data_IF_340523113927
#
_entry.id   IF_340523113927
#
_cell.length_a   1.000
_cell.length_b   1.000
_cell.length_c   1.000
_cell.angle_alpha   90.00
_cell.angle_beta   90.00
_cell.angle_gamma   90.00
#
_symmetry.space_group_name_H-M   'P 1'
#
loop_
_entity.id
_entity.type
_entity.pdbx_description
1 polymer ?
#
# COMPACT_ATOMS: atom_id res chain seq x y z
N UNK A 1 38.33 4.27 34.48
CA UNK A 1 37.12 3.62 33.17
C UNK A 1 35.80 4.68 33.01
N UNK A 2 35.69 5.09 31.99
CA UNK A 2 35.04 6.12 31.63
C UNK A 2 33.50 5.76 31.91
N UNK A 3 32.66 6.28 32.82
CA UNK A 3 31.36 6.16 32.69
C UNK A 3 30.98 6.00 31.54
N UNK A 4 30.25 4.76 30.68
CA UNK A 4 29.34 4.97 29.39
C UNK A 4 27.92 5.50 29.71
N UNK A 5 27.76 6.48 28.67
CA UNK A 5 26.57 7.53 28.84
C UNK A 5 25.44 6.14 28.88
N UNK A 6 24.36 6.43 29.46
CA UNK A 6 22.81 5.25 29.04
C UNK A 6 22.57 6.12 27.65
N UNK A 7 21.89 5.45 26.43
CA UNK A 7 21.04 6.00 25.63
C UNK A 7 19.93 6.94 25.92
N UNK A 8 19.62 7.18 26.99
CA UNK A 8 18.51 8.13 27.27
C UNK A 8 19.35 9.96 26.88
N UNK A 9 20.83 9.43 27.15
CA UNK A 9 21.83 10.72 27.61
C UNK A 9 22.29 10.98 26.27
N UNK A 10 22.17 10.35 24.60
CA UNK A 10 22.99 10.88 24.03
C UNK A 10 22.80 11.60 23.30
N UNK A 11 22.90 11.91 22.08
CA UNK A 11 21.63 13.19 21.20
C UNK A 11 21.01 12.64 20.39
N UNK A 12 19.86 13.17 20.08
CA UNK A 12 18.73 13.00 19.56
C UNK A 12 18.84 12.10 18.25
N UNK A 13 19.68 12.36 17.62
CA UNK A 13 20.42 11.62 16.31
C UNK A 13 21.01 10.49 16.78
N UNK A 14 21.23 10.14 17.43
CA UNK A 14 22.42 8.95 17.99
C UNK A 14 21.46 7.95 18.18
N UNK A 15 20.16 8.51 19.41
CA UNK A 15 19.43 7.52 19.89
C UNK A 15 18.55 6.79 18.46
N UNK A 16 18.69 5.35 18.49
CA UNK A 16 17.75 4.54 17.66
C UNK A 16 16.35 4.48 16.88
N UNK A 17 15.51 4.91 18.11
CA UNK A 17 14.22 5.13 18.18
C UNK A 17 14.19 6.76 17.39
N UNK A 18 14.57 7.62 18.09
CA UNK A 18 14.70 8.75 17.75
C UNK A 18 15.00 9.02 16.30
N UNK A 19 16.34 8.67 16.09
CA UNK A 19 16.58 8.21 14.62
C UNK A 19 15.65 7.56 13.42
N UNK A 20 15.24 6.48 14.05
CA UNK A 20 14.68 5.90 13.01
C UNK A 20 13.44 6.74 13.08
N UNK A 21 12.57 7.05 13.29
CA UNK A 21 11.97 8.66 13.31
C UNK A 21 12.26 9.55 12.52
N UNK A 22 13.22 10.22 12.59
CA UNK A 22 13.89 11.22 11.74
C UNK A 22 13.81 10.80 10.79
N UNK A 23 14.86 9.77 10.83
CA UNK A 23 15.70 10.00 9.23
C UNK A 23 15.33 8.42 8.47
N UNK A 24 14.35 7.69 9.26
CA UNK A 24 13.90 6.23 8.60
C UNK A 24 14.86 4.96 9.00
N UNK A 25 14.58 4.28 8.12
CA UNK A 25 15.01 2.81 8.73
C UNK A 25 16.07 2.57 8.31
N UNK A 26 16.17 3.27 6.93
CA UNK A 26 17.93 2.80 6.42
C UNK A 26 19.00 4.02 7.23
N UNK A 27 18.61 4.93 7.71
CA UNK A 27 19.87 5.23 8.67
C UNK A 27 20.53 4.70 9.91
N UNK A 28 19.81 3.25 10.00
CA UNK A 28 20.01 2.62 11.17
C UNK A 28 20.95 1.37 10.29
N UNK A 29 22.13 0.97 11.34
CA UNK A 29 22.61 0.00 11.50
C UNK A 29 21.80 -1.56 11.88
N UNK A 30 22.25 -2.44 11.45
CA UNK A 30 21.22 -3.82 11.83
C UNK A 30 21.27 -4.16 13.67
N UNK A 31 22.74 -3.44 14.21
CA UNK A 31 22.55 -3.58 15.43
C UNK A 31 21.87 -2.31 16.60
N UNK A 32 21.46 -1.36 15.57
CA UNK A 32 20.56 -0.38 15.95
C UNK A 32 19.10 -0.68 15.97
N UNK A 33 18.83 -1.33 15.27
CA UNK A 33 17.37 -1.94 14.92
C UNK A 33 17.24 -2.83 15.73
N UNK A 34 17.87 -3.82 16.26
CA UNK A 34 17.79 -5.05 17.10
C UNK A 34 18.05 -4.18 18.31
N UNK A 35 18.63 -3.13 18.96
CA UNK A 35 18.22 -2.72 20.25
C UNK A 35 17.16 -2.02 20.07
N UNK A 36 16.77 -1.55 18.95
CA UNK A 36 14.72 -0.88 19.53
C UNK A 36 14.31 -2.36 19.73
N UNK A 37 14.37 -3.76 19.73
CA UNK A 37 13.20 -4.44 19.37
C UNK A 37 13.78 -5.19 20.84
N UNK A 38 14.76 -5.11 21.50
CA UNK A 38 15.60 -5.95 23.04
C UNK A 38 14.93 -4.64 23.61
N UNK A 39 15.05 -3.19 23.34
CA UNK A 39 14.66 -2.27 24.59
C UNK A 39 15.63 -1.98 25.45
N UNK A 40 16.45 -2.79 25.68
CA UNK A 40 18.06 -2.47 27.10
C UNK A 40 18.92 -3.51 26.70
N UNK A 41 19.87 -2.78 27.28
CA UNK A 41 20.73 -3.55 27.18
C UNK A 41 21.22 -4.36 28.69
N UNK A 42 22.42 -4.68 29.35
CA UNK A 42 23.05 -5.51 30.32
C UNK A 42 23.25 -4.33 31.36
N UNK A 43 23.41 -4.69 32.36
CA UNK A 43 24.28 -3.68 33.76
C UNK A 43 25.33 -3.16 33.27
N UNK A 44 26.09 -3.72 32.24
CA UNK A 44 27.17 -3.50 31.93
C UNK A 44 27.53 -2.61 30.60
N UNK A 45 26.63 -2.47 29.43
CA UNK A 45 26.55 -2.55 28.07
C UNK A 45 25.33 -2.00 27.53
N UNK A 46 24.99 -1.29 27.14
CA UNK A 46 23.45 -0.37 26.14
C UNK A 46 23.03 -1.33 25.44
N UNK A 47 21.65 -1.84 24.59
CA UNK A 47 21.38 -2.21 24.16
C UNK A 47 22.15 -1.92 22.52
N UNK A 48 22.28 -0.95 22.12
CA UNK A 48 23.19 -1.09 21.11
C UNK A 48 24.94 -1.84 21.09
N UNK A 49 25.52 -1.49 22.10
CA UNK A 49 26.47 -2.10 22.24
C UNK A 49 26.45 -3.35 22.48
N UNK A 50 25.49 -4.65 23.20
CA UNK A 50 24.90 -5.70 23.47
C UNK A 50 24.78 -5.91 21.72
N UNK A 51 23.69 -5.69 21.00
CA UNK A 51 23.34 -5.90 19.90
C UNK A 51 24.42 -6.04 19.16
N UNK A 52 25.39 -5.06 19.10
CA UNK A 52 26.96 -5.11 17.83
C UNK A 52 27.50 -6.36 18.36
N UNK A 53 27.65 -6.59 19.52
CA UNK A 53 28.83 -7.69 19.96
C UNK A 53 27.99 -8.90 19.36
N UNK A 54 26.26 -9.32 19.57
CA UNK A 54 26.11 -10.45 18.78
C UNK A 54 25.75 -10.45 17.60
N UNK A 55 25.55 -8.87 16.76
CA UNK A 55 25.96 -9.68 15.24
C UNK A 55 27.79 -9.66 14.93
N UNK A 56 28.60 -8.93 15.67
CA UNK A 56 30.03 -9.59 15.02
C UNK A 56 30.33 -10.83 15.39
N UNK A 57 29.84 -12.03 16.73
CA UNK A 57 29.78 -12.73 16.78
C UNK A 57 28.77 -13.75 15.41
N UNK A 58 28.20 -13.39 14.73
CA UNK A 58 27.23 -13.42 13.29
C UNK A 58 28.04 -13.35 12.58
N UNK A 59 29.36 -12.93 12.63
CA UNK A 59 30.21 -12.19 11.35
C UNK A 59 28.85 -10.84 10.79
N UNK A 60 28.33 -10.49 11.27
CA UNK A 60 27.38 -9.26 11.04
C UNK A 60 26.72 -10.13 10.02
N UNK A 61 25.98 -11.17 10.08
CA UNK A 61 24.97 -11.54 9.46
C UNK A 61 24.10 -11.93 10.02
N UNK A 62 22.70 -11.08 9.32
CA UNK A 62 21.51 -11.14 9.61
C UNK A 62 21.10 -12.68 9.67
N UNK A 63 21.37 -13.63 8.55
CA UNK A 63 21.08 -15.39 8.25
C UNK A 63 21.70 -15.52 9.72
N UNK A 64 22.33 -15.42 9.63
CA UNK A 64 23.43 -16.53 10.77
C UNK A 64 23.11 -16.38 12.21
N UNK A 65 22.72 -14.77 12.63
CA UNK A 65 21.76 -14.38 13.92
C UNK A 65 20.43 -15.50 13.80
N UNK A 66 19.77 -15.41 12.62
CA UNK A 66 18.85 -16.24 12.42
C UNK A 66 18.48 -17.41 12.51
N UNK A 67 19.54 -18.27 12.67
CA UNK A 67 19.97 -19.55 12.88
C UNK A 67 20.37 -20.01 14.22
N UNK A 68 20.44 -19.18 15.33
CA UNK A 68 20.62 -18.89 16.73
C UNK A 68 19.55 -19.88 17.22
N UNK A 69 20.04 -20.72 18.11
CA UNK A 69 18.57 -21.02 19.44
C UNK A 69 18.29 -20.09 20.28
N UNK A 70 17.41 -19.99 20.87
CA UNK A 70 16.81 -19.19 22.20
C UNK A 70 18.13 -19.39 23.18
N UNK A 71 18.01 -21.19 23.21
CA UNK A 71 19.86 -21.14 24.38
C UNK A 71 20.72 -20.14 24.36
N UNK A 72 21.55 -20.61 22.89
CA UNK A 72 22.22 -19.64 22.29
C UNK A 72 22.06 -18.03 22.33
N UNK A 73 21.13 -17.38 22.30
CA UNK A 73 21.18 -16.50 22.59
C UNK A 73 20.95 -15.78 23.74
N UNK A 74 20.07 -16.80 24.77
CA UNK A 74 20.86 -16.83 26.44
C UNK A 74 22.04 -17.03 26.47
N UNK A 75 23.05 -17.17 26.30
CA UNK A 75 24.67 -17.32 26.77
C UNK A 75 24.63 -15.86 26.86
N UNK A 76 24.59 -14.92 26.05
CA UNK A 76 24.76 -13.77 26.16
C UNK A 76 24.65 -12.78 27.47
N UNK A 77 24.91 -12.34 27.97
CA UNK A 77 24.92 -11.55 29.13
C UNK A 77 24.19 -10.16 28.67
N UNK A 78 22.88 -10.37 29.89
CA UNK A 78 21.80 -9.37 29.02
C UNK A 78 20.39 -9.72 28.02
N UNK A 79 21.20 -10.78 27.76
CA UNK A 79 19.45 -11.58 26.87
C UNK A 79 19.28 -12.59 27.65
N UNK A 80 17.66 -12.58 28.34
CA UNK A 80 16.85 -13.21 28.91
C UNK A 80 15.82 -13.91 27.36
N UNK A 81 15.19 -14.87 28.18
CA UNK A 81 14.11 -15.55 26.89
C UNK A 81 13.35 -14.50 26.44
N UNK A 82 12.71 -13.09 26.93
CA UNK A 82 11.91 -12.39 26.41
C UNK A 82 12.84 -11.99 25.17
N UNK A 83 13.69 -11.15 25.09
CA UNK A 83 14.76 -11.07 24.26
C UNK A 83 14.91 -11.65 23.21
N UNK A 84 15.39 -13.07 23.52
CA UNK A 84 16.28 -14.46 22.66
C UNK A 84 14.81 -14.22 22.05
N UNK A 85 13.41 -14.43 22.26
CA UNK A 85 12.14 -14.62 21.82
C UNK A 85 11.89 -14.11 20.72
N UNK A 86 11.85 -12.29 21.17
CA UNK A 86 11.85 -11.23 19.90
C UNK A 86 12.89 -10.84 18.71
N UNK A 87 13.85 -10.99 19.20
CA UNK A 87 15.31 -11.62 18.37
C UNK A 87 15.08 -12.11 17.15
N UNK A 88 14.62 -13.55 17.43
CA UNK A 88 14.02 -14.86 16.83
C UNK A 88 12.64 -14.39 15.52
N UNK A 89 11.56 -13.98 16.46
CA UNK A 89 10.48 -13.73 15.92
C UNK A 89 10.61 -12.66 14.96
N UNK A 90 11.00 -11.44 14.99
CA UNK A 90 12.03 -10.91 14.17
C UNK A 90 12.23 -11.22 12.77
N UNK A 91 13.47 -12.56 12.99
CA UNK A 91 14.19 -12.63 11.84
C UNK A 91 12.99 -13.59 11.56
N UNK A 92 12.47 -14.58 11.72
CA UNK A 92 11.01 -14.96 11.30
C UNK A 92 10.38 -14.34 10.41
N UNK A 93 9.93 -13.09 10.65
CA UNK A 93 8.80 -12.30 10.31
C UNK A 93 9.96 -11.95 8.94
N UNK A 94 10.57 -11.00 9.23
CA UNK A 94 12.03 -11.37 7.85
C UNK A 94 11.92 -12.19 6.49
N UNK A 95 12.48 -13.06 7.49
CA UNK A 95 12.30 -14.65 6.37
C UNK A 95 10.57 -14.58 5.57
N UNK A 96 9.57 -14.64 6.15
CA UNK A 96 8.37 -14.81 5.93
C UNK A 96 8.10 -13.54 5.26
N UNK A 97 8.36 -12.35 4.90
CA UNK A 97 8.00 -11.04 4.09
C UNK A 97 9.12 -11.56 2.78
N UNK A 98 9.99 -12.07 2.91
CA UNK A 98 11.29 -12.27 1.86
C UNK A 98 10.29 -13.42 0.55
N UNK A 99 9.69 -14.23 1.33
CA UNK A 99 8.95 -15.38 0.71
C UNK A 99 7.49 -15.08 -0.02
N UNK A 100 7.17 -14.15 1.17
CA UNK A 100 5.54 -13.47 0.30
C UNK A 100 5.41 -12.97 -0.72
N UNK A 101 4.62 -13.67 -1.99
CA UNK A 101 4.42 -13.17 -2.96
C UNK A 101 4.25 -12.24 -3.39
N UNK A 102 4.20 -11.20 -3.71
CA UNK A 102 3.16 -9.79 -3.77
C UNK A 102 2.19 -9.91 -4.19
N UNK A 103 1.20 -9.67 -3.89
CA UNK A 103 -0.39 -9.73 -4.15
C UNK A 103 -0.86 -9.67 -5.87
N UNK A 104 -0.92 -10.55 -6.43
CA UNK A 104 -1.22 -10.32 -7.74
C UNK A 104 -2.53 -9.11 -8.04
N UNK A 105 -2.34 -7.90 -8.46
CA UNK A 105 -3.12 -6.90 -8.47
C UNK A 105 -3.92 -7.25 -10.58
N UNK A 106 -4.90 -6.89 -10.09
CA UNK A 106 -5.67 -7.00 -11.69
C UNK A 106 -5.24 -6.23 -12.34
N UNK A 107 -4.74 -6.91 -14.29
CA UNK A 107 -4.70 -6.12 -14.64
C UNK A 107 -5.54 -5.34 -15.55
N UNK A 108 -6.35 -4.42 -16.35
CA UNK A 108 -6.81 -3.62 -17.03
C UNK A 108 -7.04 -3.09 -18.08
N UNK A 109 -6.45 -3.21 -19.07
CA UNK A 109 -6.20 -2.77 -20.63
C UNK A 109 -6.80 -2.84 -21.57
N UNK A 110 -7.86 -3.01 -21.08
CA UNK A 110 -9.44 -3.08 -22.37
C UNK A 110 -10.84 -3.00 -21.39
N UNK A 111 -11.65 -1.78 -21.95
CA UNK A 111 -13.15 -1.76 -21.96
C UNK A 111 -13.89 -3.16 -21.56
N UNK A 112 -13.47 -4.50 -22.43
CA UNK A 112 -14.36 -5.33 -21.53
C UNK A 112 -13.00 -6.09 -20.68
N UNK A 113 -12.14 -5.88 -20.12
CA UNK A 113 -11.69 -6.25 -18.89
C UNK A 113 -12.02 -5.02 -17.73
N UNK A 114 -12.53 -4.09 -18.30
CA UNK A 114 -13.24 -3.20 -17.10
C UNK A 114 -14.61 -3.53 -16.62
N UNK A 115 -15.23 -4.44 -17.60
CA UNK A 115 -16.72 -4.52 -18.07
C UNK A 115 -16.61 -5.77 -16.74
N UNK A 116 -16.03 -6.98 -17.18
CA UNK A 116 -15.83 -8.50 -16.52
C UNK A 116 -15.38 -7.95 -15.11
N UNK A 117 -14.46 -7.08 -14.61
CA UNK A 117 -14.19 -6.81 -13.12
C UNK A 117 -15.00 -5.62 -12.14
N UNK A 118 -15.93 -5.15 -13.25
CA UNK A 118 -17.05 -4.17 -12.11
C UNK A 118 -18.35 -5.14 -12.60
N UNK A 119 -18.56 -5.71 -13.75
CA UNK A 119 -20.39 -6.61 -13.73
C UNK A 119 -20.33 -7.40 -12.61
N UNK A 120 -19.18 -7.97 -11.60
CA UNK A 120 -20.06 -8.90 -10.40
C UNK A 120 -20.26 -7.68 -9.04
N UNK A 121 -20.25 -6.01 -9.69
CA UNK A 121 -20.28 -4.93 -8.33
C UNK A 121 -21.40 -4.75 -8.97
N UNK A 122 -22.10 -4.49 -10.02
CA UNK A 122 -23.21 -3.79 -10.64
C UNK A 122 -24.31 -4.69 -11.28
N UNK A 123 -23.84 -5.47 -11.42
CA UNK A 123 -25.01 -6.18 -11.63
C UNK A 123 -25.78 -6.55 -10.83
N UNK A 124 -27.47 -6.89 -10.91
CA UNK A 124 -28.37 -6.49 -9.76
C UNK A 124 -28.69 -4.95 -9.08
N UNK A 125 -28.27 -4.48 -9.27
CA UNK A 125 -28.43 -2.96 -8.89
C UNK A 125 -29.75 -2.36 -9.14
N UNK A 126 -30.81 -2.40 -8.26
CA UNK A 126 -31.67 -1.04 -8.72
C UNK A 126 -31.54 0.24 -8.88
N UNK A 127 -30.64 1.07 -8.62
CA UNK A 127 -30.34 1.99 -8.60
C UNK A 127 -29.05 2.61 -9.74
N UNK A 128 -28.54 3.46 -10.03
CA UNK A 128 -27.45 3.72 -10.85
C UNK A 128 -26.02 4.26 -9.90
N UNK A 129 -25.51 3.57 -9.72
CA UNK A 129 -24.37 3.80 -9.28
C UNK A 129 -23.07 4.29 -9.72
N UNK A 130 -21.99 5.01 -9.68
CA UNK A 130 -21.12 5.75 -10.20
C UNK A 130 -19.93 5.34 -9.24
N UNK A 131 -18.75 4.39 -9.97
CA UNK A 131 -17.36 3.67 -9.11
C UNK A 131 -16.19 4.42 -10.19
N UNK A 132 -15.17 4.47 -9.19
CA UNK A 132 -13.79 4.79 -10.40
C UNK A 132 -12.74 3.71 -9.91
N UNK A 133 -12.01 2.93 -10.71
CA UNK A 133 -10.98 2.49 -10.54
C UNK A 133 -9.73 2.68 -11.46
N UNK A 134 -8.75 2.93 -9.92
CA UNK A 134 -7.61 3.40 -10.16
C UNK A 134 -6.76 3.13 -10.06
N UNK A 135 -5.69 2.94 -10.73
CA UNK A 135 -4.93 1.91 -11.45
C UNK A 135 -3.48 2.44 -11.50
N UNK A 136 -2.28 2.06 -11.55
CA UNK A 136 -0.92 2.56 -11.51
C UNK A 136 -0.16 2.66 -13.58
N UNK A 137 0.87 2.98 -13.64
CA UNK A 137 1.03 2.93 -15.01
C UNK A 137 1.27 1.94 -15.77
N UNK A 138 1.23 0.45 -15.19
CA UNK A 138 0.87 -0.94 -16.10
C UNK A 138 -0.89 -1.26 -15.85
N UNK A 139 -1.58 -0.47 -15.93
CA UNK A 139 -2.68 -0.90 -15.15
C UNK A 139 -3.06 -2.00 -14.53
N UNK A 140 -2.71 -2.08 -13.78
CA UNK A 140 -2.56 -2.93 -12.07
C UNK A 140 -3.78 -2.09 -11.39
N UNK A 141 -4.82 -2.77 -10.79
CA UNK A 141 -5.61 -1.97 -10.15
C UNK A 141 -4.87 -1.85 -8.63
N UNK A 142 -5.09 -0.30 -8.38
CA UNK A 142 -4.71 0.08 -6.83
C UNK A 142 -5.68 -0.49 -6.04
N UNK A 143 -6.55 0.53 -6.54
CA UNK A 143 -8.17 0.50 -5.60
C UNK A 143 -9.29 0.98 -6.37
N UNK A 144 -10.70 0.36 -5.78
CA UNK A 144 -11.82 0.86 -6.37
C UNK A 144 -12.23 1.25 -5.68
N UNK A 145 -13.38 2.01 -6.02
CA UNK A 145 -14.17 2.98 -5.17
C UNK A 145 -15.68 3.56 -5.19
N UNK A 146 -16.86 3.43 -5.07
CA UNK A 146 -17.83 4.27 -5.13
C UNK A 146 -17.64 5.35 -4.72
N UNK A 147 -18.00 6.12 -6.04
CA UNK A 147 -18.12 7.77 -5.84
C UNK A 147 -19.26 8.17 -5.69
N UNK A 148 -20.70 7.54 -6.35
CA UNK A 148 -22.13 8.30 -5.80
C UNK A 148 -22.38 6.74 -5.88
N UNK A 149 -23.96 7.32 -5.57
CA UNK A 149 -24.82 5.98 -5.38
C UNK A 149 -26.36 6.24 -5.31
N UNK A 150 -27.08 5.99 -6.30
CA UNK A 150 -28.45 6.30 -6.25
C UNK A 150 -28.98 8.03 -6.93
N UNK A 151 -29.70 8.19 -7.39
CA UNK A 151 -31.28 8.68 -8.03
C UNK A 151 -31.68 7.34 -9.25
N UNK A 152 -32.83 7.62 -9.30
CA UNK A 152 -33.78 6.57 -10.41
C UNK A 152 -33.46 7.49 -12.07
N UNK A 153 -33.24 8.52 -11.64
CA UNK A 153 -32.59 9.19 -13.22
C UNK A 153 -31.15 10.04 -13.27
N UNK A 154 -30.30 10.19 -12.25
CA UNK A 154 -29.33 11.00 -12.23
C UNK A 154 -28.11 10.68 -11.32
N UNK A 155 -27.11 10.18 -11.61
CA UNK A 155 -26.56 10.33 -10.45
C UNK A 155 -25.40 11.35 -10.56
N UNK A 156 -25.16 12.18 -9.38
CA UNK A 156 -24.57 13.30 -9.41
C UNK A 156 -23.17 13.06 -8.95
N UNK A 157 -22.09 13.01 -9.78
CA UNK A 157 -20.86 12.57 -9.52
C UNK A 157 -19.68 13.78 -9.45
N UNK A 158 -19.20 14.10 -8.23
CA UNK A 158 -18.36 15.38 -7.82
C UNK A 158 -17.18 14.71 -8.72
N UNK A 159 -16.42 15.44 -9.65
CA UNK A 159 -15.21 15.26 -10.28
C UNK A 159 -14.02 15.81 -9.07
N UNK A 160 -13.74 16.42 -8.41
CA UNK A 160 -13.36 16.35 -7.32
C UNK A 160 -12.30 15.25 -6.37
N UNK A 161 -14.13 14.36 -5.90
CA UNK A 161 -13.97 13.56 -5.61
C UNK A 161 -12.46 12.37 -6.36
N UNK A 162 -13.11 12.37 -7.25
CA UNK A 162 -11.91 11.37 -8.83
C UNK A 162 -10.86 11.82 -8.13
N UNK A 163 -10.69 13.02 -8.50
CA UNK A 163 -9.57 13.55 -8.64
C UNK A 163 -8.47 13.55 -7.13
N UNK A 164 -9.36 13.76 -6.48
CA UNK A 164 -8.80 13.40 -4.51
C UNK A 164 -7.96 12.11 -4.58
N UNK A 165 -9.10 11.51 -4.72
CA UNK A 165 -8.91 9.56 -4.70
C UNK A 165 -7.81 8.93 -5.24
N UNK A 166 -7.59 9.63 -6.66
CA UNK A 166 -6.41 9.33 -7.60
C UNK A 166 -5.37 9.54 -7.18
N UNK A 167 -5.36 11.26 -6.37
CA UNK A 167 -3.93 11.63 -5.85
C UNK A 167 -3.21 10.85 -4.38
N UNK A 168 -4.32 10.74 -3.75
CA UNK A 168 -4.49 9.97 -2.32
C UNK A 168 -3.60 8.47 -2.53
N UNK A 169 -3.81 7.56 -3.21
CA UNK A 169 -3.52 6.38 -3.56
C UNK A 169 -2.19 6.33 -4.32
N UNK A 170 -1.72 7.47 -5.43
CA UNK A 170 -0.63 7.36 -6.07
C UNK A 170 -1.21 6.78 -7.51
N UNK A 171 -2.56 6.82 -7.96
CA UNK A 171 -2.89 6.29 -9.23
C UNK A 171 -2.17 7.26 -10.38
N UNK A 172 -2.01 6.49 -11.74
CA UNK A 172 -1.78 6.93 -13.00
C UNK A 172 -2.85 6.90 -13.93
N UNK A 173 -3.15 5.80 -13.67
CA UNK A 173 -4.40 5.53 -14.69
C UNK A 173 -5.79 5.57 -13.69
N UNK A 174 -6.98 6.35 -14.81
CA UNK A 174 -8.10 6.49 -13.98
C UNK A 174 -9.31 5.76 -14.89
N UNK A 175 -10.12 4.60 -14.58
CA UNK A 175 -11.05 4.22 -15.32
C UNK A 175 -12.85 4.73 -14.71
N UNK A 176 -13.67 5.45 -15.32
CA UNK A 176 -15.04 5.64 -14.26
C UNK A 176 -15.85 4.23 -15.27
N UNK A 177 -16.63 3.93 -14.36
CA UNK A 177 -17.75 3.06 -14.57
C UNK A 177 -19.07 3.66 -14.16
N UNK A 178 -20.57 3.58 -14.25
CA UNK A 178 -21.82 3.42 -13.63
C UNK A 178 -22.36 2.60 -14.35
N UNK A 179 -23.36 1.72 -13.84
CA UNK A 179 -24.46 0.85 -14.39
C UNK A 179 -25.60 1.58 -14.78
N UNK A 180 -26.41 1.07 -15.55
CA UNK A 180 -27.76 1.27 -16.22
C UNK A 180 -28.77 0.35 -15.61
N UNK A 181 -29.41 0.34 -14.52
CA UNK A 181 -30.17 -0.87 -14.38
C UNK A 181 -31.51 -0.88 -15.48
N UNK A 182 -32.02 -0.10 -16.72
CA UNK A 182 -32.87 -0.27 -17.34
C UNK A 182 -31.73 -1.24 -18.45
N UNK A 183 -30.50 -2.02 -18.67
CA UNK A 183 -30.05 -2.71 -19.36
C UNK A 183 -29.94 -2.14 -20.70
N UNK A 184 -29.71 -0.84 -20.88
CA UNK A 184 -29.68 0.14 -22.04
C UNK A 184 -27.91 0.50 -21.52
N UNK A 185 -27.22 0.14 -22.93
CA UNK A 185 -25.71 0.17 -22.55
C UNK A 185 -25.46 1.87 -22.68
N UNK A 186 -26.62 2.60 -23.44
CA UNK A 186 -26.45 3.87 -24.37
C UNK A 186 -26.63 4.95 -23.72
N UNK A 187 -24.87 5.77 -23.26
CA UNK A 187 -24.88 7.17 -22.44
C UNK A 187 -25.84 7.71 -22.84
N UNK A 188 -26.01 8.68 -21.45
CA UNK A 188 -27.07 9.94 -21.84
C UNK A 188 -26.42 11.02 -22.22
N UNK A 189 -26.57 12.42 -22.38
CA UNK A 189 -26.28 13.39 -22.63
C UNK A 189 -25.53 14.18 -21.04
N UNK A 190 -26.23 13.81 -20.16
CA UNK A 190 -25.25 13.89 -18.55
C UNK A 190 -24.24 13.25 -18.81
N UNK A 191 -23.89 12.02 -18.81
CA UNK A 191 -22.64 11.15 -18.77
C UNK A 191 -21.62 11.35 -19.79
N UNK A 192 -22.39 12.06 -21.01
CA UNK A 192 -21.64 12.55 -22.22
C UNK A 192 -20.43 14.06 -21.76
N UNK A 193 -21.17 15.01 -20.80
CA UNK A 193 -20.74 15.89 -19.88
C UNK A 193 -20.08 15.26 -18.61
N UNK A 194 -20.18 14.36 -18.58
CA UNK A 194 -19.09 13.91 -17.12
C UNK A 194 -18.25 13.43 -17.72
N UNK A 195 -18.02 12.30 -18.87
CA UNK A 195 -17.03 12.00 -19.54
C UNK A 195 -16.06 12.87 -19.65
N UNK A 196 -16.68 14.16 -20.36
CA UNK A 196 -15.59 15.21 -20.95
C UNK A 196 -14.88 16.16 -19.74
N UNK A 197 -15.58 16.38 -19.01
CA UNK A 197 -15.96 16.89 -17.51
C UNK A 197 -14.60 16.20 -16.65
N UNK A 198 -14.69 14.66 -16.42
CA UNK A 198 -13.15 13.91 -16.26
C UNK A 198 -12.21 13.74 -16.86
N UNK A 199 -12.09 13.94 -18.17
CA UNK A 199 -10.87 14.08 -19.33
C UNK A 199 -10.49 15.41 -18.76
N UNK A 200 -11.04 16.18 -19.03
CA UNK A 200 -10.41 17.22 -19.11
C UNK A 200 -9.74 18.02 -17.53
N UNK A 201 -9.87 17.00 -16.32
CA UNK A 201 -9.40 17.09 -15.01
C UNK A 201 -8.20 15.89 -14.95
N UNK A 202 -8.54 14.97 -15.60
CA UNK A 202 -7.48 13.75 -15.88
C UNK A 202 -6.15 14.56 -16.04
N UNK A 203 -6.70 15.20 -17.42
CA UNK A 203 -5.22 15.81 -18.52
C UNK A 203 -4.94 16.89 -17.58
N UNK A 204 -5.59 17.87 -16.79
CA UNK A 204 -4.93 19.04 -16.16
C UNK A 204 -4.10 17.98 -15.24
N UNK A 205 -3.94 17.23 -14.51
CA UNK A 205 -3.59 16.63 -13.80
C UNK A 205 -2.58 15.27 -13.95
N UNK A 206 -2.29 14.85 -15.11
CA UNK A 206 -1.48 13.95 -15.89
C UNK A 206 -1.46 12.99 -15.42
N UNK A 207 -3.27 12.37 -14.87
CA UNK A 207 -3.65 11.41 -15.07
C UNK A 207 -4.03 10.51 -16.21
N UNK A 208 -3.86 9.60 -16.73
CA UNK A 208 -4.40 9.07 -17.87
C UNK A 208 -5.78 8.64 -17.75
N UNK A 209 -6.92 8.97 -18.59
CA UNK A 209 -7.97 8.23 -18.28
C UNK A 209 -8.33 7.31 -18.99
N UNK A 210 -8.43 6.26 -18.90
CA UNK A 210 -8.23 4.93 -20.06
C UNK A 210 -10.01 4.82 -20.66
N UNK A 211 -10.97 5.12 -19.63
CA UNK A 211 -12.29 4.74 -19.95
C UNK A 211 -13.13 5.04 -19.07
N UNK A 212 -14.62 5.50 -20.09
CA UNK A 212 -15.75 5.53 -19.44
C UNK A 212 -16.88 4.42 -19.64
N UNK A 213 -17.26 3.76 -19.20
CA UNK A 213 -17.59 1.79 -19.09
C UNK A 213 -18.97 2.50 -18.71
N UNK A 214 -20.20 1.88 -19.68
CA UNK A 214 -21.46 1.91 -19.10
C UNK A 214 -21.92 0.23 -19.17
N UNK A 215 -21.55 -0.07 -17.40
CA UNK A 215 -21.95 -1.19 -17.78
C UNK A 215 -23.78 -1.82 -17.68
N UNK A 216 -24.16 -2.26 -18.47
CA UNK A 216 -25.38 -3.36 -18.46
C UNK A 216 -25.42 -4.86 -18.09
N UNK A 217 -26.85 -5.29 -18.10
CA UNK A 217 -26.30 -7.07 -17.25
C UNK A 217 -25.42 -7.42 -18.69
N UNK A 218 -25.92 -7.56 -19.60
CA UNK A 218 -25.59 -8.47 -20.86
C UNK A 218 -24.78 -7.96 -21.95
N UNK A 219 -24.29 -6.38 -21.54
CA UNK A 219 -23.52 -5.57 -22.54
C UNK A 219 -22.99 -4.10 -22.01
N UNK A 220 -21.88 -4.06 -22.65
CA UNK A 220 -21.75 -2.67 -22.20
C UNK A 220 -21.45 -1.54 -23.48
N UNK A 221 -21.09 -0.21 -22.83
CA UNK A 221 -20.57 0.71 -24.04
C UNK A 221 -19.59 1.57 -23.29
N UNK A 222 -18.27 1.86 -24.13
CA UNK A 222 -17.17 2.52 -23.83
C UNK A 222 -16.82 3.11 -24.71
N UNK A 223 -16.53 4.51 -23.77
CA UNK A 223 -16.24 5.49 -24.98
C UNK A 223 -15.08 5.58 -25.63
N UNK A 224 -14.07 4.91 -24.97
CA UNK A 224 -12.76 5.09 -25.73
C UNK A 224 -12.77 4.28 -27.42
N UNK A 225 -13.63 2.91 -26.96
CA UNK A 225 -13.93 2.20 -28.01
C UNK A 225 -15.28 3.07 -29.38
N UNK A 226 -15.58 3.73 -29.35
CA UNK A 226 -16.58 4.87 -29.82
C UNK A 226 -16.17 5.37 -30.20
N UNK A 227 -14.89 6.14 -30.06
CA UNK A 227 -13.44 7.22 -30.11
C UNK A 227 -14.57 8.24 -29.71
N UNK A 228 -15.19 8.62 -28.06
CA UNK A 228 -15.35 9.73 -27.75
C UNK A 228 -14.98 10.18 -26.57
N UNK A 229 -13.49 10.06 -26.09
CA UNK A 229 -12.53 10.49 -25.46
C UNK A 229 -11.50 10.90 -25.82
#
# INVERSE_FOLDING_TARGET
MSEKLPIPQWALDDRPREKLERLGAEALSDAELLAILIGSGSAKESAVELMKRVMSDCDNNLNTLGKLTIEELMDYSGIGLAKAVTILAACELGKRRAAQKPAERVALTSAQDIYRYMLPKMQDLSVEEAWIVLMNQSYKVIKRKRISHGGITETSVDVRVIIKEALLCNATVVALCHNHPSDNPHPSGADNQLTQRVKKACDLMRLYFLDHVVVAESSYYSYMEEGQL
#
